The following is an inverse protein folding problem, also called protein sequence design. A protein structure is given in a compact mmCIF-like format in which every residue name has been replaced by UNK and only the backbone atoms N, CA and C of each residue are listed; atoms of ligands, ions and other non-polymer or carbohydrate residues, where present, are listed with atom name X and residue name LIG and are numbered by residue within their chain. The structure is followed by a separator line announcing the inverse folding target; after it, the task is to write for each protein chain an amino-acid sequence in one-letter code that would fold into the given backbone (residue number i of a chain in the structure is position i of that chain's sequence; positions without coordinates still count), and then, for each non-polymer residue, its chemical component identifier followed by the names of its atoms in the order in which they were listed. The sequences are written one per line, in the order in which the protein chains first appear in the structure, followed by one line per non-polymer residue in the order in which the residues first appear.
data_IF_342393220200
#
_entry.id   IF_342393220200
#
_cell.length_a   1.000
_cell.length_b   1.000
_cell.length_c   1.000
_cell.angle_alpha   90.00
_cell.angle_beta   90.00
_cell.angle_gamma   90.00
#
_symmetry.space_group_name_H-M   'P 1'
#
loop_
_entity.id
_entity.type
_entity.pdbx_description
1 polymer ?
#
# COMPACT_ATOMS: atom_id res chain seq x y z
N UNK A 1 9.98 -0.10 24.33
CA UNK A 1 10.29 1.04 23.90
C UNK A 1 8.42 1.02 23.88
N UNK A 2 7.88 1.93 23.86
CA UNK A 2 6.25 2.42 23.78
C UNK A 2 5.97 2.93 22.36
N UNK A 3 5.15 1.93 21.66
CA UNK A 3 4.53 1.63 20.26
C UNK A 3 4.33 2.98 19.72
N UNK A 4 3.70 3.91 20.72
CA UNK A 4 3.83 5.69 20.21
C UNK A 4 4.80 5.93 19.44
N UNK A 5 6.52 5.36 19.83
CA UNK A 5 7.17 6.28 18.70
C UNK A 5 7.85 5.32 17.95
N UNK A 6 7.28 4.42 17.32
CA UNK A 6 7.46 3.08 16.73
C UNK A 6 6.81 3.71 15.52
N UNK A 7 5.46 4.02 15.60
CA UNK A 7 4.52 4.42 14.32
C UNK A 7 5.04 5.70 14.01
N UNK A 8 5.22 6.79 14.55
CA UNK A 8 5.86 8.27 13.52
C UNK A 8 7.34 8.19 13.29
N UNK A 9 8.04 7.42 13.84
CA UNK A 9 9.55 6.80 13.59
C UNK A 9 9.43 6.28 11.79
N UNK A 10 8.45 5.27 12.10
CA UNK A 10 8.21 4.14 10.62
C UNK A 10 7.80 4.77 9.32
N UNK A 11 6.42 6.35 9.75
CA UNK A 11 6.00 7.31 8.64
C UNK A 11 6.90 8.00 7.92
N UNK A 12 7.89 8.76 9.21
CA UNK A 12 9.10 9.30 9.05
C UNK A 12 9.72 8.77 7.49
N UNK A 13 10.58 7.45 8.34
CA UNK A 13 11.16 6.41 7.44
C UNK A 13 10.95 6.42 5.96
N UNK A 14 9.33 5.92 6.06
CA UNK A 14 8.93 5.79 4.45
C UNK A 14 8.21 6.82 3.92
N UNK A 15 8.45 8.13 4.50
CA UNK A 15 8.49 9.23 3.59
C UNK A 15 9.96 10.24 3.21
N UNK A 16 10.74 9.31 3.94
CA UNK A 16 12.14 9.92 3.33
C UNK A 16 12.74 8.60 2.36
N UNK A 17 12.04 7.81 2.04
CA UNK A 17 12.33 6.62 1.14
C UNK A 17 11.33 6.94 -0.02
N UNK A 18 10.58 7.23 0.38
CA UNK A 18 9.66 7.58 -1.04
C UNK A 18 10.20 9.07 -1.54
N UNK A 19 10.42 9.85 -0.89
CA UNK A 19 11.31 11.67 -1.59
C UNK A 19 12.82 10.77 -1.81
N UNK A 20 13.69 10.42 -1.36
CA UNK A 20 14.91 9.30 -2.06
C UNK A 20 14.83 8.98 -3.20
N UNK A 21 13.69 7.89 -3.50
CA UNK A 21 12.98 7.24 -4.65
C UNK A 21 12.67 8.15 -5.88
N UNK A 22 11.78 9.18 -5.96
CA UNK A 22 11.35 10.02 -6.67
C UNK A 22 12.23 10.50 -6.99
N UNK A 23 13.24 11.55 -6.46
CA UNK A 23 14.48 12.30 -6.91
C UNK A 23 15.04 11.48 -7.75
N UNK A 24 15.84 10.36 -7.01
CA UNK A 24 16.86 9.48 -7.70
C UNK A 24 16.29 9.09 -8.96
N UNK A 25 14.95 8.28 -9.35
CA UNK A 25 14.37 7.62 -10.25
C UNK A 25 13.84 9.26 -11.51
N UNK A 26 13.92 10.22 -11.33
CA UNK A 26 13.06 11.52 -11.80
C UNK A 26 11.78 11.15 -12.04
N UNK A 27 10.73 10.21 -10.81
CA UNK A 27 10.36 10.11 -10.93
C UNK A 27 8.29 11.02 -10.64
N UNK A 28 8.03 11.99 -12.11
CA UNK A 28 6.89 12.91 -12.11
C UNK A 28 5.91 12.79 -10.75
N UNK A 29 5.15 13.67 -10.44
CA UNK A 29 4.13 13.50 -9.70
C UNK A 29 2.98 12.97 -10.42
N UNK A 30 2.30 11.90 -9.45
CA UNK A 30 0.91 11.32 -10.24
C UNK A 30 -0.05 12.29 -11.34
N UNK A 31 -0.33 11.91 -11.88
CA UNK A 31 -0.98 13.18 -12.85
C UNK A 31 -2.76 12.58 -12.61
N UNK A 32 -2.90 12.32 -11.54
CA UNK A 32 -3.94 12.04 -10.59
C UNK A 32 -4.73 10.98 -9.74
N UNK A 33 -5.33 11.00 -8.68
CA UNK A 33 -5.65 9.48 -7.62
C UNK A 33 -6.30 8.76 -8.73
N UNK A 34 -6.25 8.83 -9.52
CA UNK A 34 -7.35 7.69 -10.62
C UNK A 34 -7.07 7.77 -11.81
N UNK A 35 -5.79 7.09 -12.42
CA UNK A 35 -5.11 7.08 -13.65
C UNK A 35 -5.67 6.18 -14.61
N UNK A 36 -6.81 5.29 -14.93
CA UNK A 36 -6.96 4.49 -15.15
C UNK A 36 -6.68 4.18 -16.75
N UNK A 37 -5.77 3.09 -17.22
CA UNK A 37 -5.45 3.05 -18.75
C UNK A 37 -6.57 2.70 -19.42
N UNK A 38 -7.73 1.58 -18.74
CA UNK A 38 -8.70 1.38 -19.64
C UNK A 38 -9.96 1.21 -18.53
N UNK A 39 -10.90 0.86 -18.82
CA UNK A 39 -12.48 0.41 -18.43
C UNK A 39 -12.44 -0.42 -17.17
N UNK A 40 -11.84 -1.65 -17.30
CA UNK A 40 -11.13 -2.95 -16.81
C UNK A 40 -10.20 -2.07 -15.39
N UNK A 41 -9.54 -1.69 -15.46
CA UNK A 41 -8.70 -1.24 -14.22
C UNK A 41 -9.86 -0.49 -13.64
N UNK A 42 -10.51 0.53 -14.36
CA UNK A 42 -11.28 1.83 -13.46
C UNK A 42 -11.87 0.45 -12.39
N UNK A 43 -12.85 -0.70 -13.08
CA UNK A 43 -13.92 -1.40 -12.63
C UNK A 43 -13.13 -2.60 -11.50
N UNK A 44 -11.93 -2.67 -11.71
CA UNK A 44 -11.40 -3.69 -10.49
C UNK A 44 -10.88 -2.63 -9.66
N UNK A 45 -10.31 -1.33 -9.64
CA UNK A 45 -10.34 -0.79 -8.76
C UNK A 45 -11.77 0.05 -7.80
N UNK A 46 -12.61 0.40 -8.34
CA UNK A 46 -13.90 -0.07 -8.04
C UNK A 46 -14.32 -1.28 -7.13
N UNK A 47 -14.59 -2.55 -7.24
CA UNK A 47 -14.32 -3.50 -6.87
C UNK A 47 -13.61 -3.33 -5.64
N UNK A 48 -12.02 -3.21 -5.57
CA UNK A 48 -10.85 -3.80 -4.87
C UNK A 48 -11.74 -2.41 -3.45
N UNK A 49 -11.56 -1.15 -4.30
CA UNK A 49 -12.05 0.04 -3.23
C UNK A 49 -13.64 -0.29 -2.35
N UNK A 50 -14.25 -0.89 -2.90
CA UNK A 50 -15.41 -1.13 -2.37
C UNK A 50 -15.48 -2.38 -0.87
N UNK A 51 -14.73 -3.31 -1.52
CA UNK A 51 -14.15 -4.08 -0.40
C UNK A 51 -13.54 -3.66 0.60
N UNK A 52 -12.55 -3.04 0.31
CA UNK A 52 -11.77 -2.00 1.45
C UNK A 52 -12.69 -1.97 2.39
N UNK A 53 -13.68 -0.83 2.28
CA UNK A 53 -14.88 0.14 2.72
C UNK A 53 -15.61 -0.96 3.83
N UNK A 54 -16.04 -2.38 2.86
CA UNK A 54 -16.79 -3.01 3.55
C UNK A 54 -15.81 -3.74 4.49
N UNK A 55 -14.87 -4.45 4.60
CA UNK A 55 -13.56 -4.79 5.47
C UNK A 55 -13.67 -4.16 6.47
N UNK A 56 -13.54 -2.47 6.67
CA UNK A 56 -13.41 -2.34 7.87
C UNK A 56 -14.65 -2.71 8.92
N UNK A 57 -16.30 -2.58 8.58
CA UNK A 57 -16.71 -3.61 9.61
C UNK A 57 -16.75 -5.23 10.14
N UNK A 58 -15.79 -5.90 8.88
CA UNK A 58 -16.18 -7.33 9.16
C UNK A 58 -14.26 -7.85 10.00
N UNK A 59 -13.31 -7.00 9.66
CA UNK A 59 -11.91 -7.26 9.95
C UNK A 59 -10.71 -6.88 9.85
N UNK A 60 -10.16 -5.93 10.54
CA UNK A 60 -8.60 -5.39 9.90
C UNK A 60 -7.39 -5.94 9.07
N UNK A 61 -7.83 -6.98 9.37
CA UNK A 61 -7.07 -8.00 8.35
C UNK A 61 -7.25 -8.11 6.86
N UNK A 62 -8.71 -7.77 6.57
CA UNK A 62 -8.43 -7.95 5.10
C UNK A 62 -8.66 -6.75 4.31
N UNK A 63 -8.98 -5.17 5.62
CA UNK A 63 -8.41 -4.04 5.27
C UNK A 63 -6.64 -4.12 4.42
N UNK A 64 -5.58 -5.15 5.25
CA UNK A 64 -4.43 -4.54 4.97
C UNK A 64 -4.05 -5.39 3.68
N UNK A 65 -4.80 -6.98 3.35
CA UNK A 65 -4.99 -7.51 2.30
C UNK A 65 -5.45 -6.88 1.51
N UNK A 66 -6.64 -6.41 1.45
CA UNK A 66 -6.84 -5.24 -0.09
C UNK A 66 -6.45 -4.48 -0.28
N UNK A 67 -5.87 -3.47 0.95
CA UNK A 67 -4.66 -2.35 -0.02
C UNK A 67 -3.26 -2.78 -0.45
N UNK A 68 -2.93 -4.58 -0.30
CA UNK A 68 -1.63 -4.64 -0.61
C UNK A 68 -1.89 -5.23 -1.89
N UNK A 69 -3.38 -5.76 -1.99
CA UNK A 69 -3.69 -6.27 -3.70
C UNK A 69 -3.87 -5.04 -4.69
N UNK A 70 -4.97 -3.58 -3.86
CA UNK A 70 -4.63 -2.09 -4.92
C UNK A 70 -3.67 -1.69 -5.14
N UNK A 71 -2.50 -1.51 -4.70
CA UNK A 71 -1.24 -1.42 -5.00
C UNK A 71 -0.31 -2.10 -5.74
N UNK A 72 -0.17 -3.09 -5.07
CA UNK A 72 0.11 -4.57 -6.44
C UNK A 72 -0.12 -4.31 -7.90
N UNK A 73 -1.77 -4.10 -8.04
CA UNK A 73 -2.99 -4.31 -9.28
C UNK A 73 -2.37 -2.87 -9.98
N UNK A 74 -2.12 -2.08 -9.08
CA UNK A 74 -1.65 -0.59 -9.55
C UNK A 74 -0.50 -0.14 -9.80
N UNK A 75 0.50 -0.85 -9.38
CA UNK A 75 1.74 -1.25 -10.07
C UNK A 75 1.93 -2.14 -11.44
N UNK A 76 1.33 -3.18 -11.25
CA UNK A 76 1.29 -4.17 -12.09
C UNK A 76 0.78 -3.08 -13.55
N UNK A 77 -0.39 -2.44 -13.65
CA UNK A 77 -0.91 -1.83 -14.63
C UNK A 77 -0.13 -0.28 -14.90
N UNK A 78 0.70 -0.11 -13.93
CA UNK A 78 1.36 1.36 -14.45
C UNK A 78 2.34 0.09 -15.22
N UNK A 79 3.71 -0.27 -14.59
CA UNK A 79 4.55 -1.32 -14.94
C UNK A 79 4.23 -1.88 -16.16
N UNK A 80 2.54 -1.95 -16.81
CA UNK A 80 2.42 -2.69 -18.33
C UNK A 80 2.24 -1.47 -19.48
N UNK A 81 1.57 -0.74 -18.43
CA UNK A 81 0.81 0.74 -19.77
C UNK A 81 1.55 1.88 -19.46
N UNK A 82 2.54 2.25 -18.77
CA UNK A 82 3.10 3.32 -18.17
C UNK A 82 4.42 3.28 -17.49
N UNK A 83 5.43 2.42 -17.95
CA UNK A 83 6.50 1.87 -17.92
C UNK A 83 7.88 2.59 -17.45
N UNK A 84 7.34 4.21 -18.32
CA UNK A 84 8.01 5.37 -18.50
C UNK A 84 8.42 5.92 -16.98
N UNK A 85 6.83 6.03 -16.80
CA UNK A 85 6.57 7.33 -15.38
C UNK A 85 7.06 6.38 -14.06
N UNK A 86 7.57 5.28 -14.31
CA UNK A 86 8.03 4.28 -12.20
C UNK A 86 7.56 4.69 -11.49
N UNK A 87 6.40 4.98 -12.01
CA UNK A 87 5.06 5.27 -10.45
C UNK A 87 4.59 3.71 -10.00
N UNK A 88 5.30 2.91 -10.87
CA UNK A 88 5.52 0.94 -10.05
C UNK A 88 6.00 1.02 -9.47
N UNK A 89 7.03 1.52 -9.08
CA UNK A 89 7.76 1.74 -8.19
C UNK A 89 7.36 2.07 -6.53
N UNK A 90 7.01 3.02 -6.74
CA UNK A 90 6.33 3.65 -5.39
C UNK A 90 4.80 2.87 -5.02
N UNK A 91 4.28 2.56 -5.92
CA UNK A 91 3.46 1.88 -5.65
C UNK A 91 3.61 0.09 -5.57
N UNK A 92 4.87 -0.39 -5.64
CA UNK A 92 5.91 -1.78 -4.94
C UNK A 92 5.97 -1.16 -3.47
N UNK A 93 6.21 -0.20 -3.39
CA UNK A 93 6.83 0.65 -2.06
C UNK A 93 6.09 0.33 -1.42
N UNK A 94 4.09 0.77 -1.60
CA UNK A 94 3.37 0.74 -0.69
C UNK A 94 2.34 -0.66 -0.47
N UNK A 95 2.44 -1.27 -1.46
CA UNK A 95 1.97 -2.55 -1.33
C UNK A 95 2.98 -3.77 -0.52
N UNK A 96 4.61 -3.09 -0.50
CA UNK A 96 5.33 -3.86 0.72
C UNK A 96 5.26 -3.35 1.93
N UNK A 97 5.15 -1.99 2.41
CA UNK A 97 4.54 -1.19 3.20
C UNK A 97 3.10 -1.74 4.17
N UNK A 98 2.34 -2.25 3.25
CA UNK A 98 0.97 -3.01 3.85
C UNK A 98 1.75 -4.31 4.30
N UNK A 99 1.92 -4.69 3.49
CA UNK A 99 2.38 -6.27 3.67
C UNK A 99 3.52 -6.43 5.43
N UNK A 100 4.27 -5.43 5.35
CA UNK A 100 4.71 -5.22 6.53
C UNK A 100 4.14 -4.98 7.87
N UNK A 101 3.21 -4.00 7.66
CA UNK A 101 2.32 -3.86 8.72
C UNK A 101 1.50 -5.02 8.79
N UNK A 102 0.81 -6.15 7.74
CA UNK A 102 0.15 -6.81 7.76
C UNK A 102 1.08 -8.08 8.88
N UNK A 103 1.98 -8.38 8.57
CA UNK A 103 3.05 -9.50 9.28
C UNK A 103 3.29 -8.79 11.04
N UNK A 104 3.51 -7.58 11.11
CA UNK A 104 3.59 -7.01 12.33
C UNK A 104 2.31 -7.25 13.17
N UNK A 105 0.93 -7.05 12.32
CA UNK A 105 -0.21 -7.05 13.25
C UNK A 105 -0.66 -8.57 13.53
N UNK A 106 -0.13 -9.33 12.59
CA UNK A 106 -0.29 -11.09 12.94
C UNK A 106 0.78 -11.31 13.86
N UNK A 107 1.58 -10.61 14.02
CA UNK A 107 2.90 -11.15 14.65
C UNK A 107 2.59 -10.89 16.74
N UNK A 108 2.02 -9.66 16.60
CA UNK A 108 1.41 -8.74 17.53
C UNK A 108 0.00 -9.49 17.89
N UNK A 109 -0.64 -10.02 17.31
CA UNK A 109 -2.01 -11.10 17.76
C UNK A 109 -1.54 -11.91 18.36
N UNK A 110 -0.54 -12.61 17.93
CA UNK A 110 -0.34 -13.81 18.37
C UNK A 110 0.84 -13.90 19.23
N UNK A 111 1.55 -12.72 19.52
CA UNK A 111 1.62 -12.60 20.73
C UNK A 111 1.32 -12.77 21.97
N UNK A 112 -0.32 -11.98 21.78
CA UNK A 112 -1.34 -11.55 23.31
C UNK A 112 -2.00 -12.99 23.17
N UNK A 113 -2.31 -13.62 22.04
CA UNK A 113 -3.02 -15.12 22.23
C UNK A 113 -1.79 -16.22 23.14
N UNK A 114 -0.56 -16.21 23.28
CA UNK A 114 0.41 -17.37 23.69
C UNK A 114 0.81 -16.19 25.38
N UNK A 115 -0.38 -15.21 25.69
CA UNK A 115 0.09 -14.50 27.05
C UNK A 115 -0.69 -14.73 28.08
N UNK A 116 -2.08 -15.18 28.12
CA UNK A 116 -3.65 -15.83 28.50
C UNK A 116 -3.04 -17.35 28.72
#
# INVERSE_FOLDING_TARGET
MKLSILLPTYIVLTALVEKFLKNKLNIGDPKGLFNHFNKFHKWIEVLIITGIILSFFMNALYVFILFILLYAFRAFMEWKFDKGSKMYILNILYSSEFLLLLIILILFVERESYAI
#
